data_IF_499316733278
#
_entry.id   IF_499316733278
#
_cell.length_a   1.000
_cell.length_b   1.000
_cell.length_c   1.000
_cell.angle_alpha   90.00
_cell.angle_beta   90.00
_cell.angle_gamma   90.00
#
_symmetry.space_group_name_H-M   'P 1'
#
loop_
_entity.id
_entity.type
_entity.pdbx_description
1 polymer ?
#
# COMPACT_ATOMS: atom_id res chain seq x y z
N UNK A 1 57.95 -6.87 -26.20
CA UNK A 1 57.92 -8.19 -27.08
C UNK A 1 56.60 -8.82 -26.42
N UNK A 2 56.20 -8.66 -27.72
CA UNK A 2 54.94 -9.84 -27.71
C UNK A 2 53.80 -9.60 -27.48
N UNK A 3 52.79 -8.84 -27.40
CA UNK A 3 51.71 -9.40 -29.24
C UNK A 3 51.13 -10.45 -28.30
N UNK A 4 49.54 -10.27 -28.90
CA UNK A 4 48.70 -11.48 -29.32
C UNK A 4 47.89 -12.13 -28.09
N UNK A 5 46.76 -12.53 -28.17
CA UNK A 5 45.59 -13.25 -28.92
C UNK A 5 44.62 -12.75 -28.65
N UNK A 6 43.67 -12.13 -29.60
CA UNK A 6 41.84 -12.19 -30.24
C UNK A 6 41.63 -13.43 -29.81
N UNK A 7 40.26 -13.80 -28.85
CA UNK A 7 39.15 -14.33 -29.90
C UNK A 7 37.64 -13.88 -29.50
N UNK A 8 37.24 -13.22 -30.57
CA UNK A 8 35.38 -12.92 -31.09
C UNK A 8 34.96 -14.30 -31.20
N UNK A 9 33.90 -14.03 -30.46
CA UNK A 9 33.04 -14.74 -30.74
C UNK A 9 31.44 -14.08 -30.77
N UNK A 10 30.79 -14.10 -31.81
CA UNK A 10 29.51 -13.36 -32.33
C UNK A 10 29.01 -14.39 -32.43
N UNK A 11 27.52 -14.90 -31.16
CA UNK A 11 26.61 -15.91 -31.01
C UNK A 11 25.33 -14.59 -31.58
N UNK A 12 24.83 -15.03 -32.73
CA UNK A 12 23.44 -14.13 -33.22
C UNK A 12 22.88 -15.08 -32.88
N UNK A 13 21.85 -14.73 -32.17
CA UNK A 13 20.26 -15.48 -32.03
C UNK A 13 19.17 -14.99 -32.65
N UNK A 14 18.60 -15.22 -33.82
CA UNK A 14 17.70 -15.18 -34.47
C UNK A 14 16.31 -15.24 -33.49
N UNK A 15 15.89 -14.17 -33.45
CA UNK A 15 14.86 -14.41 -32.50
C UNK A 15 13.33 -14.11 -33.91
N UNK A 16 13.21 -15.01 -33.30
CA UNK A 16 11.25 -15.54 -33.91
C UNK A 16 10.34 -14.34 -33.39
N UNK A 17 9.76 -13.72 -33.82
CA UNK A 17 8.20 -12.88 -33.69
C UNK A 17 6.69 -14.01 -33.20
N UNK A 18 6.65 -13.34 -31.99
CA UNK A 18 5.42 -14.04 -31.28
C UNK A 18 3.88 -13.18 -31.75
N UNK A 19 3.30 -13.92 -32.51
CA UNK A 19 2.13 -13.79 -32.58
C UNK A 19 1.16 -13.25 -31.51
N UNK A 20 0.17 -12.14 -31.61
CA UNK A 20 -0.13 -12.06 -30.52
C UNK A 20 -1.07 -12.41 -30.82
N UNK A 21 -1.71 -12.92 -28.86
CA UNK A 21 -2.46 -14.13 -28.71
C UNK A 21 -3.93 -12.77 -28.00
N UNK A 22 -4.70 -13.29 -28.86
CA UNK A 22 -6.19 -12.57 -29.27
C UNK A 22 -7.10 -12.95 -27.86
N UNK A 23 -6.92 -12.22 -26.61
CA UNK A 23 -7.94 -12.54 -25.88
C UNK A 23 -9.64 -12.56 -25.72
N UNK A 24 -10.06 -13.63 -25.78
CA UNK A 24 -11.53 -13.73 -25.94
C UNK A 24 -12.28 -12.93 -25.13
N UNK A 25 -13.13 -12.58 -24.94
CA UNK A 25 -13.93 -11.78 -23.37
C UNK A 25 -14.94 -12.86 -22.51
N UNK A 26 -14.78 -12.96 -21.74
CA UNK A 26 -15.35 -13.87 -20.40
C UNK A 26 -16.34 -13.08 -20.61
N UNK A 27 -17.33 -13.57 -20.49
CA UNK A 27 -19.01 -13.66 -19.79
C UNK A 27 -19.66 -12.34 -19.32
N UNK A 28 -20.72 -11.48 -19.85
CA UNK A 28 -20.93 -10.70 -19.11
C UNK A 28 -22.20 -11.32 -17.84
N UNK A 29 -22.33 -10.50 -16.73
CA UNK A 29 -22.88 -11.29 -15.44
C UNK A 29 -23.94 -11.18 -15.67
N UNK A 30 -25.29 -12.24 -15.46
CA UNK A 30 -26.49 -12.40 -15.71
C UNK A 30 -27.01 -10.77 -14.89
N UNK A 31 -28.37 -10.38 -16.06
CA UNK A 31 -28.82 -9.28 -15.39
C UNK A 31 -30.38 -9.83 -14.23
N UNK A 32 -29.95 -9.09 -12.80
CA UNK A 32 -30.86 -8.91 -12.11
C UNK A 32 -32.33 -8.91 -12.72
N UNK A 33 -33.51 -9.24 -12.81
CA UNK A 33 -34.27 -9.03 -12.80
C UNK A 33 -35.34 -7.76 -11.35
N UNK A 34 -35.75 -7.08 -11.38
CA UNK A 34 -36.40 -6.11 -10.52
C UNK A 34 -37.48 -6.85 -9.79
N UNK A 35 -37.60 -7.31 -8.96
CA UNK A 35 -38.81 -7.08 -7.86
C UNK A 35 -39.29 -5.45 -7.21
N UNK A 36 -40.56 -5.24 -7.29
CA UNK A 36 -41.31 -4.53 -7.03
C UNK A 36 -41.61 -5.11 -5.30
N UNK A 37 -41.30 -4.61 -4.38
CA UNK A 37 -41.52 -4.76 -3.35
C UNK A 37 -41.97 -3.59 -1.85
N UNK A 38 -43.70 -3.54 -2.89
CA UNK A 38 -44.54 -2.37 -1.38
C UNK A 38 -44.03 -2.24 -0.13
N UNK A 39 -43.60 -1.07 0.31
CA UNK A 39 -43.38 -0.72 1.34
C UNK A 39 -44.95 -0.80 2.33
N UNK A 40 -44.76 -1.03 3.55
CA UNK A 40 -45.35 -0.75 4.42
C UNK A 40 -45.26 0.12 5.67
N UNK A 41 -45.72 1.88 5.92
CA UNK A 41 -45.19 2.44 6.93
C UNK A 41 -45.64 1.91 8.16
N UNK A 42 -44.58 2.23 8.96
CA UNK A 42 -44.90 1.50 10.60
C UNK A 42 -44.75 3.31 11.67
N UNK A 43 -45.48 3.34 12.09
CA UNK A 43 -45.67 4.34 13.36
C UNK A 43 -44.62 4.66 14.03
N UNK A 44 -44.25 5.63 14.42
CA UNK A 44 -43.59 6.39 15.52
C UNK A 44 -43.63 5.69 16.54
N UNK A 45 -42.03 5.43 17.63
CA UNK A 45 -41.63 5.39 18.64
C UNK A 45 -40.87 4.31 18.97
N UNK A 46 -39.28 5.14 19.20
CA UNK A 46 -38.24 4.82 20.15
C UNK A 46 -37.32 5.39 19.27
N UNK A 47 -36.26 6.63 20.04
CA UNK A 47 -35.03 6.66 20.08
C UNK A 47 -33.55 6.02 20.52
N UNK A 48 -33.84 4.55 19.94
CA UNK A 48 -32.42 4.32 20.16
C UNK A 48 -31.58 4.38 19.79
N UNK A 49 -30.66 5.03 20.42
CA UNK A 49 -28.70 5.42 19.77
C UNK A 49 -28.66 4.65 19.90
N UNK A 50 -28.96 4.01 17.70
CA UNK A 50 -27.95 3.26 16.94
C UNK A 50 -26.45 3.82 16.38
N UNK A 51 -25.79 3.23 17.34
CA UNK A 51 -24.02 3.57 17.25
C UNK A 51 -24.34 3.00 15.91
N UNK A 52 -24.00 3.60 14.81
CA UNK A 52 -23.74 3.56 13.42
C UNK A 52 -22.51 2.86 13.43
N UNK A 53 -22.28 0.95 13.80
CA UNK A 53 -21.49 0.46 12.82
C UNK A 53 -21.59 0.44 11.57
N UNK A 54 -20.57 1.30 11.05
CA UNK A 54 -20.20 1.49 9.71
C UNK A 54 -19.68 -0.23 9.15
N UNK A 55 -20.42 -1.01 8.96
CA UNK A 55 -20.26 -2.10 8.49
C UNK A 55 -19.55 -2.37 7.43
N UNK A 56 -18.42 -2.38 7.02
CA UNK A 56 -17.63 -2.32 5.41
C UNK A 56 -17.36 -3.93 5.12
N UNK A 57 -18.13 -3.82 3.96
CA UNK A 57 -18.19 -4.57 3.00
C UNK A 57 -16.89 -5.20 2.24
N UNK A 58 -16.22 -5.93 2.52
CA UNK A 58 -15.00 -6.12 2.21
C UNK A 58 -14.91 -7.50 1.00
N UNK A 59 -14.88 -6.74 -0.22
CA UNK A 59 -14.36 -8.03 -1.43
C UNK A 59 -13.06 -7.90 -1.49
N UNK A 60 -12.94 -10.09 -1.73
CA UNK A 60 -11.55 -10.22 -1.88
C UNK A 60 -11.36 -10.60 -3.17
N UNK A 61 -9.91 -10.36 -3.79
CA UNK A 61 -9.56 -10.34 -5.40
C UNK A 61 -8.54 -11.20 -4.65
N UNK A 62 -8.45 -12.21 -5.74
CA UNK A 62 -6.83 -13.31 -6.02
C UNK A 62 -6.00 -12.66 -6.88
N UNK A 63 -4.88 -12.17 -6.74
CA UNK A 63 -3.81 -11.99 -7.86
C UNK A 63 -2.84 -13.11 -7.60
N UNK A 64 -2.42 -13.23 -8.57
CA UNK A 64 -0.85 -14.04 -8.90
C UNK A 64 0.38 -13.51 -8.27
N UNK A 65 1.48 -14.12 -7.59
CA UNK A 65 2.81 -13.68 -7.32
C UNK A 65 3.19 -13.94 -8.56
N UNK A 66 4.28 -13.34 -8.39
CA UNK A 66 5.77 -13.57 -9.84
C UNK A 66 6.30 -14.74 -9.77
N UNK A 67 5.63 -15.71 -8.82
CA UNK A 67 5.91 -17.15 -8.84
C UNK A 67 4.55 -18.13 -9.04
N UNK A 68 3.68 -17.87 -9.23
CA UNK A 68 2.20 -18.39 -9.56
C UNK A 68 1.43 -18.31 -8.77
N UNK A 69 1.67 -18.12 -7.38
CA UNK A 69 0.76 -18.61 -6.05
C UNK A 69 -0.37 -17.22 -5.93
N UNK A 70 -1.49 -17.76 -5.82
CA UNK A 70 -2.78 -17.09 -5.92
C UNK A 70 -2.32 -16.77 -4.41
N UNK A 71 -2.58 -14.76 -3.98
CA UNK A 71 -2.22 -14.36 -3.02
C UNK A 71 -3.87 -13.22 -2.79
N UNK A 72 -4.84 -13.50 -1.79
CA UNK A 72 -6.10 -13.02 -1.36
C UNK A 72 -5.67 -11.60 -1.17
N UNK A 73 -6.43 -10.92 -2.10
CA UNK A 73 -6.37 -9.13 -1.61
C UNK A 73 -7.73 -8.77 -0.79
N UNK A 74 -7.66 -8.15 -0.05
CA UNK A 74 -9.12 -7.79 -0.11
C UNK A 74 -9.16 -6.08 -0.37
N UNK A 75 -10.33 -6.21 -0.86
CA UNK A 75 -10.99 -4.67 -1.64
C UNK A 75 -11.75 -4.43 -1.38
N UNK A 76 -11.43 -3.21 -0.39
CA UNK A 76 -12.15 -1.84 -0.20
C UNK A 76 -12.84 -0.94 -1.25
N UNK A 77 -14.71 -1.92 -1.25
CA UNK A 77 -15.31 -0.39 -2.03
C UNK A 77 -15.52 0.50 -1.28
N UNK A 78 -15.42 1.87 -1.82
CA UNK A 78 -15.87 3.21 -1.39
C UNK A 78 -17.57 2.89 -1.86
N UNK A 79 -17.91 3.36 -0.72
CA UNK A 79 -19.58 3.70 -0.39
C UNK A 79 -19.70 4.49 -2.02
N UNK A 80 -20.81 4.52 -2.54
CA UNK A 80 -21.52 5.65 -3.58
C UNK A 80 -21.31 6.45 -4.01
N UNK A 81 -21.56 7.51 -2.31
CA UNK A 81 -20.75 8.88 -2.68
C UNK A 81 -20.23 8.75 -1.81
N UNK A 82 -18.46 8.09 -1.72
CA UNK A 82 -17.75 8.31 -0.58
C UNK A 82 -16.23 9.09 -1.65
N UNK A 83 -15.45 9.87 -1.74
CA UNK A 83 -14.50 9.56 -1.93
C UNK A 83 -13.39 9.00 -1.13
N UNK A 84 -12.84 8.04 -1.81
CA UNK A 84 -11.46 7.09 -1.08
C UNK A 84 -9.91 7.58 -1.51
N UNK A 85 -9.00 7.50 -0.90
CA UNK A 85 -7.95 7.40 -1.10
C UNK A 85 -7.37 6.46 -1.53
N UNK A 86 -6.75 6.38 -2.85
CA UNK A 86 -6.14 5.67 -3.65
C UNK A 86 -4.58 5.72 -3.70
N UNK A 87 -4.05 6.51 -3.58
CA UNK A 87 -3.10 6.84 -2.98
C UNK A 87 -2.30 7.91 -2.11
N UNK A 88 -1.34 7.94 -1.25
CA UNK A 88 -0.93 8.43 -0.23
C UNK A 88 0.49 8.35 -0.22
N UNK A 89 1.16 9.81 -0.01
CA UNK A 89 2.58 10.18 0.30
C UNK A 89 2.56 11.18 1.27
N UNK A 90 3.36 11.14 2.34
CA UNK A 90 3.47 11.87 3.22
C UNK A 90 4.70 11.68 3.63
N UNK A 91 5.35 12.85 4.47
CA UNK A 91 6.79 13.00 4.80
C UNK A 91 6.66 13.34 6.07
N UNK A 92 7.46 12.57 7.31
CA UNK A 92 7.72 13.12 8.41
C UNK A 92 9.26 13.55 9.02
N UNK A 93 9.26 13.80 10.18
CA UNK A 93 10.96 14.38 10.93
C UNK A 93 11.09 12.90 11.25
N UNK A 94 12.41 12.53 11.22
CA UNK A 94 12.51 11.12 12.49
C UNK A 94 12.34 11.44 13.53
N UNK A 95 12.38 12.52 14.14
CA UNK A 95 12.31 12.46 15.46
C UNK A 95 10.60 12.61 15.90
N UNK A 96 9.94 12.08 15.01
CA UNK A 96 8.45 12.21 15.01
C UNK A 96 8.31 10.74 15.95
N UNK A 97 9.41 9.44 15.98
CA UNK A 97 9.17 8.13 16.22
C UNK A 97 9.54 8.22 17.98
N UNK A 98 10.73 9.05 18.05
CA UNK A 98 11.09 9.10 19.70
C UNK A 98 10.36 9.85 20.20
N UNK A 99 9.61 10.87 19.75
CA UNK A 99 8.80 12.16 20.06
C UNK A 99 7.02 11.29 20.89
N UNK A 100 6.35 10.00 19.76
CA UNK A 100 5.30 9.33 19.41
C UNK A 100 5.62 8.06 20.77
N UNK A 101 6.91 7.32 20.70
CA UNK A 101 7.09 6.59 21.44
C UNK A 101 7.66 6.83 22.93
N UNK A 102 8.02 8.14 23.32
CA UNK A 102 8.63 8.96 24.14
C UNK A 102 10.04 7.53 24.46
N UNK A 103 10.67 7.23 23.27
CA UNK A 103 12.21 6.56 23.67
C UNK A 103 12.93 6.43 22.58
N UNK A 104 14.10 7.16 22.71
CA UNK A 104 15.57 7.29 22.34
C UNK A 104 15.94 5.90 21.65
N UNK A 105 16.03 5.77 20.12
CA UNK A 105 16.90 4.56 19.45
C UNK A 105 18.38 5.04 19.17
N UNK A 106 19.13 3.89 19.32
CA UNK A 106 20.18 4.40 19.34
C UNK A 106 21.06 3.48 17.73
N UNK A 107 20.16 2.67 17.34
CA UNK A 107 20.52 2.38 15.86
C UNK A 107 19.51 2.67 14.85
N UNK A 108 19.75 2.27 13.20
CA UNK A 108 19.17 2.91 12.03
C UNK A 108 18.23 1.49 12.43
N UNK A 109 18.04 0.31 12.50
CA UNK A 109 17.72 -1.15 12.23
C UNK A 109 16.19 -0.81 13.79
N UNK A 110 16.79 -0.31 15.20
CA UNK A 110 15.89 -0.41 16.26
C UNK A 110 14.60 0.86 15.70
N UNK A 111 15.08 2.32 15.33
CA UNK A 111 14.12 2.95 14.92
C UNK A 111 12.95 2.55 13.67
N UNK A 112 13.46 1.70 12.54
CA UNK A 112 12.84 1.38 11.76
C UNK A 112 11.90 0.27 12.20
N UNK A 113 12.36 -0.78 12.95
CA UNK A 113 11.70 -2.07 13.58
C UNK A 113 10.69 -1.39 14.27
N UNK A 114 10.90 -0.36 14.99
CA UNK A 114 9.66 0.60 15.74
C UNK A 114 8.61 1.12 15.23
N UNK A 115 9.10 2.15 13.78
CA UNK A 115 8.71 2.74 12.94
C UNK A 115 7.65 1.64 12.36
N UNK A 116 8.34 0.10 11.78
CA UNK A 116 7.37 -0.51 11.55
C UNK A 116 6.29 -1.33 12.16
N UNK A 117 6.32 -1.36 13.60
CA UNK A 117 5.68 -1.57 14.42
C UNK A 117 3.98 -0.44 14.13
N UNK A 118 4.66 0.76 14.03
CA UNK A 118 3.64 1.62 13.99
C UNK A 118 2.59 1.89 12.71
N UNK A 119 3.50 1.46 11.86
CA UNK A 119 2.73 1.51 10.91
C UNK A 119 1.55 0.17 10.95
N UNK A 120 2.20 -1.07 11.16
CA UNK A 120 1.46 -2.13 11.58
C UNK A 120 0.14 -1.89 12.33
N UNK A 121 0.22 -1.06 13.37
CA UNK A 121 -0.77 -0.16 14.08
C UNK A 121 -1.67 0.26 13.36
N UNK A 122 -1.42 1.25 12.44
CA UNK A 122 -1.76 2.17 11.53
C UNK A 122 -2.71 1.43 10.31
N UNK A 123 -1.73 1.05 9.00
CA UNK A 123 -1.73 0.37 8.14
C UNK A 123 -2.67 -1.01 7.90
N UNK A 124 -1.77 -1.94 9.42
CA UNK A 124 -1.94 -3.66 9.54
C UNK A 124 -0.89 -4.31 8.67
N UNK A 125 0.11 -3.25 8.27
CA UNK A 125 1.19 -3.97 7.62
C UNK A 125 2.37 -3.07 7.95
N UNK A 126 3.38 -3.31 8.18
CA UNK A 126 4.55 -2.74 8.15
C UNK A 126 5.63 -2.99 7.17
N UNK A 127 7.18 -2.54 7.40
CA UNK A 127 8.55 -2.60 6.63
C UNK A 127 8.49 -4.21 6.46
N UNK A 128 8.56 -4.68 5.31
CA UNK A 128 9.11 -6.14 5.19
C UNK A 128 10.72 -6.27 4.64
N UNK A 129 11.01 -5.29 4.02
CA UNK A 129 12.22 -5.75 3.47
C UNK A 129 13.21 -4.46 3.09
N UNK A 130 14.59 -4.32 3.26
CA UNK A 130 15.20 -3.43 2.55
C UNK A 130 15.58 -3.77 0.99
N UNK A 131 15.10 -2.63 0.15
CA UNK A 131 15.16 -3.01 -1.34
C UNK A 131 16.93 -2.86 -1.63
N UNK A 132 17.26 -3.30 -3.11
CA UNK A 132 18.78 -3.20 -3.36
C UNK A 132 19.10 -1.74 -3.71
N UNK A 133 18.16 -0.77 -4.02
CA UNK A 133 18.32 0.46 -4.62
C UNK A 133 18.03 1.56 -3.82
N UNK A 134 18.98 2.77 -3.78
CA UNK A 134 18.53 4.21 -2.90
C UNK A 134 17.06 4.53 -2.96
N UNK A 135 16.76 5.34 -2.17
CA UNK A 135 15.59 5.95 -1.99
C UNK A 135 15.30 6.38 -3.29
N UNK A 136 13.98 7.34 -3.57
CA UNK A 136 13.91 8.44 -4.68
C UNK A 136 14.42 9.78 -3.54
N UNK A 137 14.66 11.10 -4.65
CA UNK A 137 15.01 12.55 -3.82
C UNK A 137 15.83 12.63 -2.32
N UNK A 138 17.25 12.03 -3.08
CA UNK A 138 18.82 11.90 -1.88
C UNK A 138 18.23 11.07 -0.41
N UNK A 139 16.94 9.93 -0.60
CA UNK A 139 17.05 9.18 0.62
C UNK A 139 18.16 8.07 0.11
N UNK A 140 18.83 7.63 0.93
CA UNK A 140 19.62 6.71 0.98
C UNK A 140 19.38 5.09 1.17
N UNK A 141 18.06 5.29 1.61
CA UNK A 141 17.80 3.70 1.32
C UNK A 141 15.95 3.40 1.40
N UNK A 142 16.07 2.79 0.59
CA UNK A 142 14.63 2.31 0.43
C UNK A 142 14.15 1.17 1.12
N UNK A 143 13.09 0.98 1.24
CA UNK A 143 12.17 -0.39 2.03
C UNK A 143 10.74 -0.42 1.71
N UNK A 144 10.36 -1.54 1.49
CA UNK A 144 9.45 -2.29 0.90
C UNK A 144 8.35 -2.05 2.16
N UNK A 145 7.13 -1.84 2.22
CA UNK A 145 5.90 -1.41 2.83
C UNK A 145 4.88 -2.53 2.26
N UNK A 146 4.54 -3.29 3.17
CA UNK A 146 3.74 -5.03 2.68
C UNK A 146 4.37 -6.22 3.01
N UNK A 147 3.46 -7.09 2.99
CA UNK A 147 4.37 -7.88 2.81
C UNK A 147 5.51 -8.96 1.62
N UNK A 148 6.05 -9.42 1.83
CA UNK A 148 7.22 -10.03 0.91
C UNK A 148 7.27 -10.08 -0.53
N UNK A 149 5.81 -10.22 -0.69
CA UNK A 149 5.45 -10.98 -2.19
C UNK A 149 4.68 -10.01 -2.66
N UNK A 150 4.04 -8.73 -2.14
CA UNK A 150 3.24 -7.94 -3.16
C UNK A 150 3.80 -6.14 -2.29
N UNK A 151 4.57 -5.53 -2.93
CA UNK A 151 4.64 -4.09 -2.80
C UNK A 151 3.07 -3.22 -2.36
N UNK A 152 2.87 -3.23 -1.11
CA UNK A 152 1.74 -2.00 -1.22
C UNK A 152 2.15 -0.42 -0.82
N UNK A 153 3.28 -0.33 -0.63
CA UNK A 153 4.64 1.14 -0.88
C UNK A 153 5.43 0.93 -0.48
N UNK A 154 6.15 1.95 -0.15
CA UNK A 154 8.12 2.19 0.63
C UNK A 154 8.37 3.35 1.21
N UNK A 155 8.85 2.92 2.12
CA UNK A 155 9.44 3.68 3.16
C UNK A 155 10.95 4.48 2.61
N UNK A 156 10.98 5.07 2.50
CA UNK A 156 12.20 6.10 2.05
C UNK A 156 13.25 6.69 3.48
N UNK A 157 14.24 6.44 3.71
CA UNK A 157 14.62 6.74 5.42
C UNK A 157 16.40 7.43 4.38
N UNK A 158 16.76 8.46 5.57
CA UNK A 158 18.01 8.60 5.46
C UNK A 158 18.12 9.49 4.30
N UNK A 159 17.14 10.65 4.70
CA UNK A 159 16.94 11.49 3.45
C UNK A 159 17.36 12.77 4.26
N UNK A 160 17.51 14.24 3.38
CA UNK A 160 18.10 15.14 3.46
C UNK A 160 17.06 15.94 4.43
N UNK A 161 17.19 16.38 5.60
CA UNK A 161 16.79 17.11 6.61
C UNK A 161 16.17 16.12 8.03
N UNK A 162 16.63 15.35 7.30
CA UNK A 162 16.45 14.01 8.69
C UNK A 162 14.54 13.85 8.35
N UNK A 163 14.27 13.53 7.39
CA UNK A 163 13.14 13.30 6.98
C UNK A 163 12.72 11.66 6.42
N UNK A 164 11.83 11.17 6.68
CA UNK A 164 11.09 10.21 6.49
C UNK A 164 9.92 10.10 5.26
N UNK A 165 10.23 9.35 3.92
CA UNK A 165 8.84 9.65 2.87
C UNK A 165 8.25 8.44 3.06
N UNK A 166 7.07 7.91 2.74
CA UNK A 166 6.27 7.16 2.93
C UNK A 166 5.48 7.40 1.51
N UNK A 167 5.27 6.41 1.05
CA UNK A 167 4.43 6.26 -0.41
C UNK A 167 3.55 5.04 0.12
N UNK A 168 2.32 5.10 -0.25
CA UNK A 168 1.58 4.22 -0.14
C UNK A 168 0.58 4.11 -1.66
N UNK A 169 0.80 2.90 -2.58
CA UNK A 169 -0.42 2.78 -3.76
C UNK A 169 -1.36 2.50 -3.73
N UNK A 170 -2.38 2.65 -4.65
CA UNK A 170 -3.70 2.20 -4.36
C UNK A 170 -3.59 0.62 -3.85
N UNK A 171 -3.05 -0.38 -4.50
CA UNK A 171 -2.34 -1.88 -3.26
C UNK A 171 -2.73 -1.61 -1.97
N UNK A 172 -1.93 -1.17 -1.75
CA UNK A 172 -1.47 -0.38 -0.29
C UNK A 172 -3.20 -0.21 0.60
N UNK A 173 -3.19 1.39 0.06
CA UNK A 173 -4.37 1.86 0.31
C UNK A 173 -5.93 0.71 0.44
N UNK A 174 -6.24 0.23 -0.85
CA UNK A 174 -7.38 -0.88 -0.55
C UNK A 174 -6.91 -2.20 0.67
N UNK A 175 -5.88 -2.37 1.27
CA UNK A 175 -5.11 -3.71 1.50
C UNK A 175 -5.41 -2.82 3.19
N UNK A 176 -5.42 -2.21 3.17
CA UNK A 176 -5.08 -1.09 4.59
C UNK A 176 -6.59 -1.76 5.51
N UNK A 177 -6.12 -1.62 6.64
CA UNK A 177 -7.15 -2.10 7.78
C UNK A 177 -8.07 -0.90 7.81
N UNK A 178 -9.49 -1.12 8.15
CA UNK A 178 -10.61 -0.09 7.87
C UNK A 178 -10.15 0.92 9.06
N UNK A 179 -10.55 2.23 8.85
CA UNK A 179 -10.33 3.03 9.16
C UNK A 179 -8.92 3.88 9.24
N UNK A 180 -7.74 3.07 8.66
CA UNK A 180 -6.50 3.80 8.13
C UNK A 180 -6.02 5.42 8.65
N UNK A 181 -7.53 5.39 7.64
CA UNK A 181 -7.14 6.98 7.05
C UNK A 181 -6.73 7.63 8.64
N UNK A 182 -8.16 7.83 8.98
CA UNK A 182 -8.20 7.99 10.79
C UNK A 182 -7.35 8.03 11.52
N UNK A 183 -6.58 6.97 11.50
CA UNK A 183 -5.44 6.86 12.48
C UNK A 183 -4.30 7.57 12.19
N UNK A 184 -3.81 6.89 11.20
CA UNK A 184 -2.61 8.25 10.06
C UNK A 184 -2.93 9.50 10.53
N UNK A 185 -3.98 9.84 10.04
CA UNK A 185 -4.29 11.35 10.89
C UNK A 185 -3.96 11.88 11.88
N UNK A 186 -4.40 10.87 13.46
CA UNK A 186 -3.91 11.13 14.22
C UNK A 186 -2.63 10.72 14.84
N UNK A 187 -2.06 9.97 14.30
CA UNK A 187 -0.36 10.12 14.12
C UNK A 187 0.35 10.74 13.73
N UNK A 188 -0.04 11.77 12.26
CA UNK A 188 0.43 12.26 11.88
C UNK A 188 0.18 13.90 12.71
N UNK A 189 -0.79 14.06 13.60
CA UNK A 189 -0.94 15.12 14.73
C UNK A 189 0.16 15.35 15.73
N UNK A 190 0.87 14.04 16.16
CA UNK A 190 1.45 13.81 16.73
C UNK A 190 3.05 13.86 15.97
N UNK A 191 3.33 14.06 15.23
CA UNK A 191 4.51 13.51 14.58
C UNK A 191 5.31 15.43 14.73
N UNK A 192 6.51 15.35 14.45
CA UNK A 192 7.57 16.45 13.96
C UNK A 192 7.12 17.06 12.49
N UNK A 193 6.92 18.05 12.63
CA UNK A 193 6.92 18.69 10.78
C UNK A 193 6.32 17.31 9.48
N UNK A 194 4.91 16.95 10.00
CA UNK A 194 4.31 16.02 8.91
C UNK A 194 3.66 17.23 7.78
N UNK A 195 4.04 16.32 6.83
CA UNK A 195 3.22 16.87 5.85
C UNK A 195 2.95 16.14 4.40
N UNK A 196 1.63 15.91 4.08
CA UNK A 196 0.67 14.78 2.51
C UNK A 196 1.48 15.70 1.57
N UNK A 197 2.30 15.13 0.62
CA UNK A 197 2.58 15.51 -0.59
C UNK A 197 1.84 14.80 -1.71
N UNK A 198 0.61 14.22 -1.55
CA UNK A 198 0.06 13.38 -2.68
C UNK A 198 -1.35 12.35 -1.95
N UNK A 199 -2.35 12.93 -2.39
CA UNK A 199 -3.18 11.99 -2.51
C UNK A 199 -4.12 12.08 -3.36
#
# INVERSE_FOLDING_TARGET
>A
MRAEDRAETAGACVGAPCAPQTATPLNAPPRLIGGEQKNPNPKSGEQTEKTDQVEFEYFSQYVTDGKGRLIEILLRRGREDGAFIDQITFTIHEESIPKVTKKAYVTDAEYLAKYSELLQEILGFGISAKLPYKGKFFYQSCYQLGPQNVEYGKVHYGGQRETILVELNGTGCTAAKPGWENRLYEFLQKCVRPKITRV
#
